data_IF_529967810715
#
_entry.id   IF_529967810715
#
_cell.length_a   1.000
_cell.length_b   1.000
_cell.length_c   1.000
_cell.angle_alpha   90.00
_cell.angle_beta   90.00
_cell.angle_gamma   90.00
#
_symmetry.space_group_name_H-M   'P 1'
#
loop_
_entity.id
_entity.type
_entity.pdbx_description
1 polymer ?
#
# COMPACT_ATOMS: atom_id res chain seq x y z
N UNK A 1 -50.85 -8.47 5.62
CA UNK A 1 -50.28 -9.43 4.81
C UNK A 1 -49.66 -8.83 3.60
N UNK A 2 -50.83 -7.74 3.00
CA UNK A 2 -50.25 -7.31 1.65
C UNK A 2 -48.94 -5.94 2.00
N UNK A 3 -49.13 -5.27 3.14
CA UNK A 3 -48.23 -4.01 3.32
C UNK A 3 -46.80 -4.91 3.79
N UNK A 4 -46.52 -6.17 4.28
CA UNK A 4 -45.09 -6.86 4.74
C UNK A 4 -44.91 -7.41 3.31
N UNK A 5 -45.35 -7.74 2.43
CA UNK A 5 -44.87 -8.41 0.74
C UNK A 5 -43.88 -6.74 0.18
N UNK A 6 -44.73 -5.75 0.35
CA UNK A 6 -44.67 -4.32 -0.12
C UNK A 6 -43.13 -3.80 0.19
N UNK A 7 -42.88 -4.52 1.77
CA UNK A 7 -41.80 -3.60 2.27
C UNK A 7 -40.19 -4.90 1.71
N UNK A 8 -41.08 -6.49 1.95
CA UNK A 8 -39.71 -6.96 0.79
C UNK A 8 -39.69 -6.99 0.11
N UNK A 9 -40.34 -6.36 -0.86
CA UNK A 9 -40.06 -6.30 -2.21
C UNK A 9 -39.37 -5.10 -2.32
N UNK A 10 -39.26 -3.46 -1.58
CA UNK A 10 -38.62 -2.78 -1.91
C UNK A 10 -37.07 -2.72 -1.23
N UNK A 11 -36.94 -4.08 -0.06
CA UNK A 11 -35.47 -4.45 0.33
C UNK A 11 -35.29 -5.03 -1.09
N UNK A 12 -35.49 -5.97 -1.52
CA UNK A 12 -34.87 -6.45 -2.78
C UNK A 12 -34.37 -5.72 -3.86
N UNK A 13 -34.42 -4.51 -3.66
CA UNK A 13 -34.34 -3.38 -5.16
C UNK A 13 -32.55 -3.27 -4.58
N UNK A 14 -32.48 -3.05 -3.46
CA UNK A 14 -31.28 -2.43 -2.78
C UNK A 14 -30.28 -3.46 -3.18
N UNK A 15 -30.38 -4.92 -2.77
CA UNK A 15 -29.05 -6.07 -2.91
C UNK A 15 -28.25 -5.31 -3.90
N UNK A 16 -27.85 -4.43 -4.84
CA UNK A 16 -27.34 -4.73 -6.38
C UNK A 16 -26.09 -4.17 -5.96
N UNK A 17 -25.28 -3.48 -5.00
CA UNK A 17 -24.10 -2.90 -5.31
C UNK A 17 -23.41 -3.36 -4.20
N UNK A 18 -22.83 -4.21 -5.09
CA UNK A 18 -21.51 -5.23 -4.51
C UNK A 18 -20.52 -4.22 -4.78
N UNK A 19 -19.74 -2.85 -4.25
CA UNK A 19 -19.27 -2.49 -4.65
C UNK A 19 -17.77 -2.26 -4.19
N UNK A 20 -17.18 -3.32 -4.95
CA UNK A 20 -15.75 -3.53 -5.01
C UNK A 20 -15.02 -2.16 -4.75
N UNK A 21 -13.96 -2.19 -4.68
CA UNK A 21 -13.06 -0.58 -4.22
C UNK A 21 -12.60 -0.21 -5.51
N UNK A 22 -13.38 0.77 -5.57
CA UNK A 22 -12.77 1.54 -6.74
C UNK A 22 -11.34 2.03 -6.82
N UNK A 23 -11.38 2.29 -8.61
CA UNK A 23 -9.68 2.27 -9.26
C UNK A 23 -8.99 3.47 -8.58
N UNK A 24 -9.79 4.49 -7.79
CA UNK A 24 -9.96 5.87 -7.71
C UNK A 24 -8.92 5.44 -5.89
N UNK A 25 -10.00 4.61 -5.37
CA UNK A 25 -9.58 4.15 -3.69
C UNK A 25 -8.37 3.31 -3.32
N UNK A 26 -7.99 2.64 -5.07
CA UNK A 26 -7.13 1.77 -5.01
C UNK A 26 -5.94 3.02 -5.31
N UNK A 27 -5.93 3.91 -6.33
CA UNK A 27 -5.05 4.86 -6.48
C UNK A 27 -4.56 5.46 -4.87
N UNK A 28 -5.47 5.96 -4.59
CA UNK A 28 -5.42 6.76 -3.09
C UNK A 28 -4.64 6.16 -2.40
N UNK A 29 -4.91 4.83 -1.70
CA UNK A 29 -4.59 4.21 -1.14
C UNK A 29 -3.08 3.70 -1.16
N UNK A 30 -2.47 3.35 -2.61
CA UNK A 30 -1.18 3.36 -2.68
C UNK A 30 -0.40 4.57 -2.93
N UNK A 31 -0.90 5.61 -3.03
CA UNK A 31 -0.11 7.11 -2.90
C UNK A 31 -0.08 7.44 -1.29
N UNK A 32 -0.60 6.81 -0.36
CA UNK A 32 -0.81 7.06 0.59
C UNK A 32 0.56 6.56 1.33
N UNK A 33 0.36 5.07 0.95
CA UNK A 33 1.54 4.02 1.19
C UNK A 33 2.86 4.76 1.12
N UNK A 34 2.95 5.15 -0.71
CA UNK A 34 4.21 5.03 -0.91
C UNK A 34 4.64 6.80 -0.40
N UNK A 35 3.88 7.67 -0.17
CA UNK A 35 4.16 8.39 1.09
C UNK A 35 4.70 8.45 2.16
N UNK A 36 4.44 7.44 2.95
CA UNK A 36 4.37 7.02 4.17
C UNK A 36 5.90 5.99 3.96
N UNK A 37 5.97 5.58 2.65
CA UNK A 37 7.31 4.71 2.59
C UNK A 37 8.89 5.52 2.33
N UNK A 38 8.41 6.34 1.02
CA UNK A 38 9.14 7.87 1.07
C UNK A 38 9.76 8.68 2.79
N UNK A 39 8.71 9.01 3.57
CA UNK A 39 8.99 9.53 4.75
C UNK A 39 10.09 8.59 5.74
N UNK A 40 10.02 7.11 5.72
CA UNK A 40 10.48 6.29 6.35
C UNK A 40 11.96 6.15 5.83
N UNK A 41 12.15 5.95 4.79
CA UNK A 41 13.40 6.42 4.25
C UNK A 41 14.30 7.66 4.40
N UNK A 42 15.82 7.10 4.56
CA UNK A 42 16.63 8.24 4.73
C UNK A 42 17.47 8.09 3.17
N UNK A 43 16.94 7.94 2.12
CA UNK A 43 17.58 8.36 0.89
C UNK A 43 17.27 9.41 0.75
N UNK A 44 18.23 9.77 -0.13
CA UNK A 44 18.17 11.54 -0.93
C UNK A 44 17.38 10.91 -2.45
N UNK A 45 16.67 11.52 -2.98
CA UNK A 45 15.75 10.97 -4.73
C UNK A 45 15.48 9.68 -3.84
N UNK A 46 14.67 9.82 -2.74
CA UNK A 46 14.23 8.30 -3.13
C UNK A 46 12.57 7.90 -3.32
N UNK A 47 12.25 6.90 -3.94
CA UNK A 47 11.45 6.54 -5.42
C UNK A 47 11.22 5.02 -5.34
N UNK A 48 9.80 4.51 -5.36
CA UNK A 48 9.52 3.50 -6.09
C UNK A 48 10.21 2.69 -6.97
N UNK A 49 10.52 1.55 -6.64
CA UNK A 49 11.24 0.53 -7.49
C UNK A 49 10.11 -0.23 -7.88
N UNK A 50 9.47 0.01 -8.86
CA UNK A 50 8.03 -0.90 -9.26
C UNK A 50 6.76 -0.94 -8.71
N UNK A 51 5.78 -1.69 -8.83
CA UNK A 51 4.64 -2.02 -8.06
C UNK A 51 4.57 -2.76 -6.74
N UNK A 52 3.52 -1.70 -5.44
CA UNK A 52 3.53 -2.94 -4.72
C UNK A 52 3.05 -4.07 -4.69
N UNK A 53 3.72 -4.99 -3.77
CA UNK A 53 2.96 -6.18 -3.36
C UNK A 53 1.98 -6.19 -2.08
N UNK A 54 0.76 -6.38 -2.56
CA UNK A 54 -0.31 -6.27 -1.68
C UNK A 54 -0.50 -7.60 -0.97
N UNK A 55 -0.38 -7.50 0.20
CA UNK A 55 -1.07 -9.05 0.68
C UNK A 55 -2.43 -8.77 2.10
N UNK A 56 -2.68 -10.05 1.93
CA UNK A 56 -4.36 -10.42 2.12
C UNK A 56 -4.68 -9.28 3.86
N UNK A 57 -5.91 -9.13 3.93
CA UNK A 57 -5.94 -8.69 4.70
C UNK A 57 -5.74 -9.23 6.89
N UNK A 58 -5.32 -10.33 6.46
CA UNK A 58 -4.82 -11.04 7.55
C UNK A 58 -3.59 -10.65 7.79
N UNK A 59 -2.57 -10.46 7.14
CA UNK A 59 -1.27 -9.63 7.46
C UNK A 59 -1.91 -7.97 7.56
N UNK A 60 -2.60 -7.23 6.66
CA UNK A 60 -2.74 -5.97 6.51
C UNK A 60 -1.78 -5.05 6.34
N UNK A 61 -0.92 -5.85 5.46
CA UNK A 61 0.20 -5.03 5.17
C UNK A 61 0.83 -5.06 3.68
N UNK A 62 1.10 -3.79 3.14
CA UNK A 62 1.57 -4.17 1.63
C UNK A 62 2.78 -3.67 1.83
N UNK A 63 3.71 -4.51 0.84
CA UNK A 63 5.46 -3.90 0.49
C UNK A 63 5.38 -3.49 -0.56
N UNK A 64 6.69 -2.75 -0.28
CA UNK A 64 7.28 -1.53 -2.09
C UNK A 64 8.09 -1.88 -1.82
N UNK A 65 9.37 -2.00 -2.73
CA UNK A 65 11.24 -1.34 -2.58
C UNK A 65 10.91 -0.41 -3.08
N UNK A 66 11.83 0.39 -2.98
CA UNK A 66 12.37 1.79 -2.69
C UNK A 66 13.80 1.33 -3.02
N UNK A 67 13.64 2.55 -3.92
CA UNK A 67 15.48 3.07 -4.57
C UNK A 67 15.66 4.53 -3.97
N UNK A 68 17.01 4.46 -3.84
CA UNK A 68 17.22 6.05 -3.66
C UNK A 68 18.70 6.30 -3.49
N UNK A 69 19.68 7.13 -2.79
CA UNK A 69 20.58 7.12 -2.90
C UNK A 69 21.19 7.42 -1.33
N UNK A 70 22.14 6.91 -0.81
CA UNK A 70 22.65 7.03 0.94
C UNK A 70 23.21 8.42 1.13
N UNK A 71 22.60 8.89 1.66
CA UNK A 71 23.11 10.33 2.16
C UNK A 71 24.44 10.30 3.07
N UNK A 72 25.13 9.05 3.58
CA UNK A 72 26.14 8.91 4.65
C UNK A 72 27.17 8.79 3.55
N UNK A 73 28.25 9.90 4.30
CA UNK A 73 29.84 10.13 3.60
C UNK A 73 30.05 9.02 3.25
N UNK A 74 30.63 7.91 4.15
CA UNK A 74 31.34 6.65 3.81
C UNK A 74 30.50 5.79 2.69
N UNK A 75 28.94 6.08 2.31
CA UNK A 75 28.71 5.20 1.69
C UNK A 75 28.39 5.91 -0.09
N UNK A 76 29.66 6.74 -0.46
CA UNK A 76 30.77 7.05 -1.57
C UNK A 76 29.22 7.83 -2.64
N UNK A 77 27.79 8.05 -2.21
CA UNK A 77 26.72 7.93 -3.18
C UNK A 77 26.03 6.91 -3.38
N UNK A 78 26.33 6.32 -2.76
CA UNK A 78 26.08 4.73 -3.45
C UNK A 78 24.52 4.51 -3.64
N UNK A 79 24.16 3.95 -4.74
CA UNK A 79 22.62 3.49 -5.09
C UNK A 79 22.36 2.20 -3.87
N UNK A 80 20.70 2.74 -3.13
CA UNK A 80 20.72 1.39 -2.20
C UNK A 80 19.66 0.99 -2.49
N UNK A 81 18.66 0.17 -2.19
CA UNK A 81 17.26 -0.93 -1.99
C UNK A 81 16.69 -0.54 -0.89
N UNK A 82 15.74 -0.59 -0.20
CA UNK A 82 15.21 -0.85 1.02
C UNK A 82 13.45 -1.47 0.43
N UNK A 83 13.44 -2.41 1.48
CA UNK A 83 12.49 -3.07 1.63
C UNK A 83 11.04 -2.09 2.60
N UNK A 84 10.48 -1.56 1.87
CA UNK A 84 9.06 -0.69 2.84
C UNK A 84 7.48 -1.90 3.30
N UNK A 85 7.63 -1.75 4.68
CA UNK A 85 6.64 -2.63 4.92
C UNK A 85 5.66 -1.64 5.20
N UNK A 86 4.77 -1.55 4.60
CA UNK A 86 3.32 -0.65 5.48
C UNK A 86 1.84 -1.23 5.97
N UNK A 87 1.67 -1.13 7.26
CA UNK A 87 0.88 -1.54 7.48
C UNK A 87 -0.40 -0.66 8.00
N UNK A 88 -1.24 -1.22 6.83
CA UNK A 88 -2.77 -0.26 6.78
C UNK A 88 -3.23 -0.04 7.56
N UNK A 89 -3.87 -0.92 8.65
CA UNK A 89 -4.54 -0.31 9.92
C UNK A 89 -4.16 1.08 10.59
N UNK A 90 -2.52 0.62 10.62
CA UNK A 90 -1.78 2.01 11.79
C UNK A 90 -1.53 2.66 10.83
N UNK A 91 -1.54 3.02 8.90
CA UNK A 91 -1.14 3.89 8.27
C UNK A 91 0.23 4.50 8.54
N UNK A 92 1.11 3.58 8.91
CA UNK A 92 2.87 3.47 9.20
C UNK A 92 3.45 2.71 8.30
N UNK A 93 4.42 3.17 7.84
CA UNK A 93 5.54 2.64 7.39
C UNK A 93 6.54 2.20 8.03
N UNK A 94 7.45 0.90 7.63
CA UNK A 94 8.55 0.78 7.94
C UNK A 94 10.12 -0.26 6.95
N UNK A 95 11.08 0.36 7.27
CA UNK A 95 11.55 0.22 6.04
C UNK A 95 12.81 -0.62 6.26
N UNK A 96 13.40 -1.05 5.93
CA UNK A 96 15.10 -1.99 6.10
C UNK A 96 15.67 -2.23 4.73
N UNK A 97 17.19 -2.01 4.82
CA UNK A 97 18.01 -2.67 3.91
C UNK A 97 17.15 -3.70 3.11
N UNK A 98 17.50 -3.56 1.92
CA UNK A 98 17.23 -4.84 0.92
C UNK A 98 18.30 -5.31 0.04
N UNK A 99 18.95 -6.18 0.41
CA UNK A 99 20.18 -6.72 -0.43
C UNK A 99 19.63 -7.93 -1.62
N UNK A 100 19.00 -8.06 -2.62
CA UNK A 100 18.89 -9.46 -3.15
C UNK A 100 20.32 -10.48 -3.59
N UNK A 101 20.00 -11.47 -2.84
CA UNK A 101 20.78 -12.32 -3.16
C UNK A 101 21.58 -12.48 -4.25
N UNK A 102 22.68 -12.15 -5.01
CA UNK A 102 23.23 -12.78 -6.05
C UNK A 102 23.45 -14.10 -5.71
N UNK A 103 23.37 -14.74 -7.09
CA UNK A 103 23.61 -16.34 -6.76
C UNK A 103 24.51 -16.09 -7.74
#
# INVERSE_FOLDING_TARGET
MKRISLILISCALFSGLVQASSSQAWNEHRQQMLKACLAASQFKNAHARGKPAEFDDQSGMSALLIEGVYPQKHMKQRTGTELCLYDRKQQRAYVSEWSPQTK
#
